data_IF_100634586368
#
_entry.id   IF_100634586368
#
_cell.length_a   1.000
_cell.length_b   1.000
_cell.length_c   1.000
_cell.angle_alpha   90.00
_cell.angle_beta   90.00
_cell.angle_gamma   90.00
#
_symmetry.space_group_name_H-M   'P 1'
#
loop_
_entity.id
_entity.type
_entity.pdbx_description
1 polymer ?
#
# COMPACT_ATOMS: atom_id res chain seq x y z
N UNK A 1 -18.49 -24.62 -8.88
CA UNK A 1 -17.82 -23.67 -7.22
C UNK A 1 -16.39 -22.32 -8.11
N UNK A 2 -15.63 -23.04 -8.85
CA UNK A 2 -14.92 -22.11 -9.98
C UNK A 2 -15.36 -20.46 -10.39
N UNK A 3 -16.08 -20.86 -10.35
CA UNK A 3 -17.26 -19.37 -11.58
C UNK A 3 -17.61 -18.13 -10.67
N UNK A 4 -17.99 -18.67 -9.24
CA UNK A 4 -18.70 -18.56 -7.89
C UNK A 4 -17.23 -16.79 -7.63
N UNK A 5 -15.92 -17.29 -7.20
CA UNK A 5 -15.15 -16.77 -7.22
C UNK A 5 -14.24 -15.58 -8.12
N UNK A 6 -14.65 -15.45 -9.19
CA UNK A 6 -13.98 -14.43 -9.86
C UNK A 6 -15.13 -13.23 -10.03
N UNK A 7 -16.61 -13.90 -9.10
CA UNK A 7 -17.59 -12.75 -9.35
C UNK A 7 -17.52 -11.79 -8.11
N UNK A 8 -16.56 -12.01 -6.88
CA UNK A 8 -16.96 -11.45 -6.10
C UNK A 8 -15.79 -10.78 -6.21
N UNK A 9 -14.76 -10.95 -6.73
CA UNK A 9 -13.25 -10.26 -7.06
C UNK A 9 -13.48 -9.02 -7.81
N UNK A 10 -14.24 -8.96 -8.60
CA UNK A 10 -15.32 -7.61 -9.46
C UNK A 10 -14.17 -6.90 -9.71
N UNK A 11 -13.51 -5.72 -9.27
CA UNK A 11 -12.84 -4.67 -10.38
C UNK A 11 -11.37 -5.09 -9.45
N UNK A 12 -11.05 -6.10 -8.48
CA UNK A 12 -10.33 -5.97 -7.70
C UNK A 12 -8.80 -7.03 -8.60
N UNK A 13 -7.80 -6.73 -8.51
CA UNK A 13 -6.18 -7.13 -9.10
C UNK A 13 -6.71 -8.64 -8.41
N UNK A 14 -6.74 -9.12 -7.43
CA UNK A 14 -6.63 -10.04 -6.15
C UNK A 14 -7.53 -10.28 -5.21
N UNK A 15 -7.04 -11.15 -4.60
CA UNK A 15 -8.07 -11.30 -3.28
C UNK A 15 -7.58 -10.79 -2.00
N UNK A 16 -6.04 -10.10 -2.35
CA UNK A 16 -5.24 -9.30 -1.09
C UNK A 16 -5.86 -7.93 -1.18
N UNK A 17 -6.11 -7.47 -2.10
CA UNK A 17 -6.31 -5.92 -2.79
C UNK A 17 -7.99 -5.74 -2.20
N UNK A 18 -9.11 -6.91 -2.71
CA UNK A 18 -10.21 -7.23 -2.06
C UNK A 18 -10.79 -6.67 -0.92
N UNK A 19 -9.86 -7.89 0.09
CA UNK A 19 -10.03 -8.01 1.49
C UNK A 19 -9.31 -6.67 2.27
N UNK A 20 -7.96 -6.33 1.57
CA UNK A 20 -7.61 -4.90 2.50
C UNK A 20 -8.94 -3.61 2.46
N UNK A 21 -9.09 -3.35 0.85
CA UNK A 21 -10.81 -2.54 0.45
C UNK A 21 -11.34 -2.54 1.23
N UNK A 22 -12.09 -4.13 1.83
CA UNK A 22 -13.30 -4.42 2.90
C UNK A 22 -12.83 -3.62 4.14
N UNK A 23 -11.77 -3.70 4.68
CA UNK A 23 -11.12 -3.72 5.98
C UNK A 23 -11.07 -2.16 5.97
N UNK A 24 -10.79 -1.54 4.90
CA UNK A 24 -11.05 -0.14 5.06
C UNK A 24 -12.28 0.57 5.20
N UNK A 25 -12.86 -0.36 4.67
CA UNK A 25 -14.28 -0.01 4.82
C UNK A 25 -15.06 -0.15 5.84
N UNK A 26 -14.77 -1.38 6.84
CA UNK A 26 -15.12 -2.07 8.00
C UNK A 26 -14.72 -0.42 8.93
N UNK A 27 -13.34 0.00 8.76
CA UNK A 27 -12.53 0.97 9.71
C UNK A 27 -13.81 2.68 9.27
N UNK A 28 -13.74 2.19 7.68
CA UNK A 28 -14.62 3.97 7.52
C UNK A 28 -15.91 3.53 8.34
N UNK A 29 -16.65 2.78 8.27
CA UNK A 29 -18.30 2.31 8.87
C UNK A 29 -18.13 2.59 10.12
N UNK A 30 -17.39 1.68 10.97
CA UNK A 30 -16.93 1.45 12.49
C UNK A 30 -16.25 2.45 13.23
N UNK A 31 -15.70 3.43 12.61
CA UNK A 31 -13.93 4.01 13.17
C UNK A 31 -14.95 5.35 13.03
N UNK A 32 -16.18 5.17 13.22
CA UNK A 32 -16.57 7.18 13.36
C UNK A 32 -16.53 7.22 14.69
N UNK A 33 -15.89 8.65 15.02
CA UNK A 33 -15.40 9.04 16.44
C UNK A 33 -14.14 8.38 17.80
N UNK A 34 -13.44 8.06 16.43
CA UNK A 34 -12.18 7.05 17.26
C UNK A 34 -11.06 8.32 16.44
N UNK A 35 -10.10 7.99 17.06
CA UNK A 35 -8.64 8.56 16.44
C UNK A 35 -8.04 7.57 15.10
N UNK A 36 -8.57 7.34 14.62
CA UNK A 36 -8.36 6.44 13.58
C UNK A 36 -7.63 7.30 12.25
N UNK A 37 -6.52 6.81 11.68
CA UNK A 37 -6.15 7.07 10.54
C UNK A 37 -5.37 5.60 10.05
N UNK A 38 -5.80 5.50 8.79
CA UNK A 38 -5.43 4.32 7.39
C UNK A 38 -4.27 4.83 6.63
N UNK A 39 -3.03 3.72 6.41
CA UNK A 39 -2.04 4.28 5.34
C UNK A 39 -2.19 3.09 4.71
N UNK A 40 -1.98 3.56 3.20
CA UNK A 40 -1.92 2.73 2.02
C UNK A 40 -0.51 2.89 1.48
N UNK A 41 0.28 2.00 2.15
CA UNK A 41 1.55 2.01 1.04
C UNK A 41 1.75 1.52 -0.35
N UNK A 42 2.17 1.32 -0.92
CA UNK A 42 2.35 1.18 -2.14
C UNK A 42 3.07 -0.28 -2.04
N UNK A 43 3.70 -0.84 -3.16
CA UNK A 43 4.70 -2.02 -3.30
C UNK A 43 6.14 -1.45 -2.45
N UNK A 44 6.30 -2.11 -1.00
CA UNK A 44 7.47 -1.81 -0.30
C UNK A 44 8.75 -2.64 -0.78
N UNK A 45 9.84 -1.76 -0.40
CA UNK A 45 11.50 -2.71 -0.97
C UNK A 45 12.10 -2.36 0.13
N UNK A 46 13.25 -2.75 0.13
CA UNK A 46 14.36 -2.27 0.97
C UNK A 46 14.47 -0.92 1.32
N UNK A 47 15.10 -1.03 2.41
CA UNK A 47 15.50 0.42 3.23
C UNK A 47 16.03 1.10 2.46
N UNK A 48 15.86 2.83 2.21
CA UNK A 48 16.38 3.61 1.06
C UNK A 48 18.18 4.02 2.09
N UNK A 49 17.87 4.12 3.45
CA UNK A 49 18.46 5.36 4.37
C UNK A 49 18.75 4.55 5.61
N UNK A 50 18.04 4.02 6.44
CA UNK A 50 17.61 3.64 8.12
C UNK A 50 17.05 1.93 8.00
N UNK A 51 17.61 1.25 8.64
CA UNK A 51 18.87 1.76 9.90
C UNK A 51 20.21 1.44 9.08
N UNK A 52 20.08 0.11 7.73
CA UNK A 52 21.23 0.23 6.72
C UNK A 52 20.85 -0.14 5.43
N UNK A 53 21.44 0.85 4.55
CA UNK A 53 20.49 1.21 3.11
C UNK A 53 20.97 -0.39 2.55
N UNK A 54 19.20 -0.35 1.68
CA UNK A 54 19.18 -1.66 0.83
C UNK A 54 19.17 -3.27 1.45
N UNK A 55 19.05 -2.53 2.91
CA UNK A 55 18.20 -3.84 3.81
C UNK A 55 17.10 -4.28 3.49
N UNK A 56 16.84 -5.40 3.78
CA UNK A 56 15.23 -6.36 3.91
C UNK A 56 15.14 -7.27 3.83
N UNK A 57 14.52 -7.85 4.64
CA UNK A 57 13.96 -8.95 5.38
C UNK A 57 13.77 -10.41 4.72
N UNK A 58 13.17 -9.80 3.41
CA UNK A 58 12.56 -10.92 2.50
C UNK A 58 13.40 -10.54 1.16
N UNK A 59 12.56 -11.07 -0.11
CA UNK A 59 12.99 -11.17 -1.29
C UNK A 59 11.19 -11.64 -1.94
N UNK A 60 10.83 -10.80 -1.59
CA UNK A 60 9.18 -11.13 -1.98
C UNK A 60 9.17 -10.20 -3.54
N UNK A 61 8.57 -10.46 -4.40
CA UNK A 61 7.83 -9.37 -5.43
C UNK A 61 9.13 -8.51 -5.80
N UNK A 62 9.16 -7.56 -6.35
CA UNK A 62 10.43 -7.24 -6.55
C UNK A 62 11.90 -7.25 -6.37
N UNK A 63 11.96 -7.50 -5.12
CA UNK A 63 13.36 -7.54 -4.47
C UNK A 63 14.25 -8.77 -5.07
N UNK A 64 13.01 -10.16 -4.97
CA UNK A 64 13.58 -11.11 -5.32
C UNK A 64 13.38 -11.27 -7.06
N UNK A 65 13.14 -10.58 -7.72
CA UNK A 65 13.30 -10.36 -9.06
C UNK A 65 14.98 -9.20 -9.39
N UNK A 66 15.13 -8.89 -8.94
CA UNK A 66 16.23 -7.89 -8.94
C UNK A 66 17.47 -8.98 -8.42
N UNK A 67 17.30 -9.74 -6.97
CA UNK A 67 18.16 -10.97 -6.66
C UNK A 67 18.32 -11.90 -7.63
N UNK A 68 17.29 -12.19 -8.09
CA UNK A 68 17.52 -13.67 -9.23
C UNK A 68 18.00 -13.33 -10.46
N UNK A 69 17.47 -11.66 -10.96
CA UNK A 69 18.59 -11.20 -12.32
C UNK A 69 19.91 -11.36 -12.01
N UNK A 70 20.39 -10.70 -10.46
CA UNK A 70 21.69 -10.41 -9.89
C UNK A 70 22.46 -11.65 -9.76
N UNK A 71 22.03 -12.74 -9.47
CA UNK A 71 22.76 -13.91 -10.00
C UNK A 71 22.30 -14.68 -10.95
N UNK A 72 22.16 -14.36 -11.40
CA UNK A 72 21.89 -14.70 -13.05
C UNK A 72 20.86 -16.45 -13.28
N UNK A 73 20.13 -16.77 -11.84
CA UNK A 73 19.06 -17.13 -11.66
C UNK A 73 18.33 -17.08 -13.30
N UNK A 74 17.71 -16.03 -13.20
CA UNK A 74 16.43 -15.46 -13.24
C UNK A 74 16.90 -14.85 -14.82
N UNK A 75 16.44 -15.61 -15.74
CA UNK A 75 16.92 -15.39 -17.46
C UNK A 75 15.89 -14.30 -18.02
N UNK A 76 14.59 -14.60 -17.52
CA UNK A 76 13.42 -13.84 -18.55
C UNK A 76 12.22 -13.57 -17.49
N UNK A 77 12.06 -12.64 -17.51
CA UNK A 77 10.74 -11.55 -16.65
C UNK A 77 10.01 -11.27 -17.48
N UNK A 78 8.88 -11.82 -17.60
CA UNK A 78 7.37 -11.43 -18.76
C UNK A 78 6.45 -9.91 -17.77
N UNK A 79 6.91 -9.17 -18.36
CA UNK A 79 6.29 -7.80 -17.65
C UNK A 79 6.06 -6.80 -18.85
N UNK A 80 4.97 -6.39 -18.70
CA UNK A 80 4.41 -5.01 -19.65
C UNK A 80 5.40 -3.85 -19.63
N UNK A 81 6.37 -3.29 -20.76
CA UNK A 81 7.15 -2.37 -20.81
C UNK A 81 6.56 -1.27 -20.06
N UNK A 82 5.33 -1.06 -20.73
CA UNK A 82 4.82 0.53 -20.33
C UNK A 82 3.97 0.44 -18.59
N UNK A 83 3.94 -0.29 -18.26
CA UNK A 83 3.60 -0.48 -16.63
C UNK A 83 4.77 0.26 -15.96
N UNK A 84 3.90 0.64 -14.91
CA UNK A 84 4.58 1.94 -14.02
C UNK A 84 3.92 1.35 -12.81
N UNK A 85 5.27 0.98 -11.98
CA UNK A 85 5.29 0.15 -11.05
C UNK A 85 5.67 1.24 -9.53
N UNK A 86 5.01 1.47 -8.46
CA UNK A 86 4.84 2.31 -7.33
C UNK A 86 6.03 1.72 -6.50
N UNK A 87 7.20 2.06 -6.47
CA UNK A 87 7.59 1.50 -5.11
C UNK A 87 8.02 2.53 -3.76
N UNK A 88 8.29 2.03 -3.01
CA UNK A 88 8.17 2.66 -1.32
C UNK A 88 9.21 1.84 -0.60
N UNK A 89 10.27 2.71 -0.12
CA UNK A 89 10.84 1.98 0.98
C UNK A 89 10.42 2.00 2.30
N UNK A 90 11.17 0.73 2.67
CA UNK A 90 10.50 0.14 4.18
C UNK A 90 10.34 1.69 5.30
N UNK A 91 11.60 2.09 4.89
CA UNK A 91 11.60 2.90 6.27
C UNK A 91 11.45 4.31 5.88
N UNK A 92 10.65 4.80 4.94
CA UNK A 92 10.10 6.13 4.98
C UNK A 92 8.40 5.35 5.14
N UNK A 93 7.86 4.01 5.02
CA UNK A 93 6.61 3.74 5.38
C UNK A 93 6.84 3.42 6.85
N UNK A 94 7.82 3.05 7.72
CA UNK A 94 8.19 3.02 9.00
C UNK A 94 7.73 4.51 9.78
N UNK A 95 8.68 5.47 8.95
CA UNK A 95 8.54 7.13 9.27
C UNK A 95 7.25 7.34 9.00
N UNK A 96 6.69 6.85 8.12
CA UNK A 96 5.51 7.38 8.36
C UNK A 96 4.46 7.31 9.15
N UNK A 97 4.21 5.51 9.25
CA UNK A 97 3.47 5.10 10.42
C UNK A 97 3.83 5.86 11.79
N UNK A 98 4.55 6.21 12.09
CA UNK A 98 5.26 6.82 13.64
C UNK A 98 5.17 8.17 13.35
N UNK A 99 4.67 9.02 12.09
CA UNK A 99 4.63 10.51 12.28
C UNK A 99 2.59 10.66 11.84
N UNK A 100 2.60 9.75 11.84
CA UNK A 100 1.15 9.56 11.15
C UNK A 100 0.01 10.52 12.57
N UNK A 101 0.32 9.30 13.68
CA UNK A 101 -0.62 9.90 14.98
C UNK A 101 -0.50 11.77 15.13
N UNK A 102 0.52 12.11 15.47
CA UNK A 102 1.12 13.57 15.33
C UNK A 102 0.22 14.56 14.20
N UNK A 103 0.53 14.02 13.05
CA UNK A 103 0.23 14.61 11.52
C UNK A 103 -1.73 14.32 11.73
N UNK A 104 -2.26 13.54 11.98
CA UNK A 104 -3.37 13.58 12.30
C UNK A 104 -4.14 14.79 13.78
N UNK A 105 -3.35 15.02 14.72
CA UNK A 105 -4.24 15.58 15.56
C UNK A 105 -3.55 17.41 15.02
N UNK A 106 -2.72 17.27 14.14
CA UNK A 106 -2.79 19.08 13.19
C UNK A 106 -3.48 18.91 12.38
N UNK A 107 -4.05 18.43 11.59
CA UNK A 107 -5.07 18.16 10.39
C UNK A 107 -6.44 18.33 10.84
N UNK A 108 -7.10 17.84 11.45
CA UNK A 108 -8.62 17.61 11.97
C UNK A 108 -8.73 17.71 13.57
N UNK A 109 -9.21 18.83 13.76
CA UNK A 109 -10.35 19.23 14.63
C UNK A 109 -11.55 17.98 14.78
N UNK A 110 -11.81 17.40 13.87
CA UNK A 110 -13.49 17.25 13.86
C UNK A 110 -13.26 15.33 13.44
N UNK A 111 -14.27 14.41 13.61
CA UNK A 111 -14.41 13.26 13.49
C UNK A 111 -14.30 11.96 12.47
N UNK A 112 -13.50 12.73 11.35
CA UNK A 112 -13.29 11.90 9.97
C UNK A 112 -11.49 10.60 10.39
N UNK A 113 -11.78 9.84 9.49
CA UNK A 113 -10.62 8.89 9.46
C UNK A 113 -9.99 9.13 8.13
N UNK A 114 -8.33 9.81 8.45
CA UNK A 114 -7.41 10.02 7.60
C UNK A 114 -6.77 8.78 6.75
N UNK A 115 -6.75 9.76 5.47
CA UNK A 115 -6.48 8.14 4.85
C UNK A 115 -5.04 9.05 3.73
N UNK A 116 -3.63 8.10 4.19
CA UNK A 116 -2.87 8.77 3.14
C UNK A 116 -2.30 8.07 2.43
N UNK A 117 -2.26 8.06 1.13
CA UNK A 117 -1.57 7.39 0.04
C UNK A 117 0.13 7.94 -0.03
N UNK A 118 1.02 6.83 -0.33
CA UNK A 118 1.98 6.87 0.37
C UNK A 118 2.98 7.68 -1.36
N UNK A 119 2.47 6.78 -2.34
CA UNK A 119 2.81 7.09 -3.63
C UNK A 119 2.41 8.98 -4.18
N UNK A 120 1.20 9.50 -3.68
CA UNK A 120 0.73 10.68 -4.36
C UNK A 120 1.23 11.99 -2.96
N UNK A 121 2.19 11.29 -1.87
CA UNK A 121 2.37 12.11 -0.66
C UNK A 121 1.15 13.24 -0.71
N UNK A 122 -0.37 12.99 -0.88
CA UNK A 122 -1.41 13.78 -0.77
C UNK A 122 -2.13 13.11 0.37
N UNK A 123 -2.89 14.15 1.57
CA UNK A 123 -3.45 13.10 2.45
C UNK A 123 -4.75 14.03 1.47
N UNK A 124 -5.72 13.05 1.41
CA UNK A 124 -6.78 13.48 0.96
C UNK A 124 -8.19 12.90 1.55
N UNK A 125 -9.20 13.81 2.45
CA UNK A 125 -10.49 13.50 3.19
C UNK A 125 -10.79 12.05 1.70
N UNK A 126 -11.02 11.26 2.94
CA UNK A 126 -11.53 9.77 2.13
C UNK A 126 -12.65 10.04 1.71
N UNK A 127 -12.73 10.51 0.65
CA UNK A 127 -14.34 10.31 -0.11
C UNK A 127 -14.94 9.59 -0.74
N UNK A 128 -16.32 9.26 -0.52
CA UNK A 128 -17.10 7.79 -1.20
C UNK A 128 -16.72 7.23 -2.66
N UNK A 129 -15.47 8.17 -3.57
CA UNK A 129 -15.39 7.33 -4.73
C UNK A 129 -14.28 6.60 -4.92
N UNK A 130 -14.72 5.11 -5.29
CA UNK A 130 -14.12 3.71 -5.74
C UNK A 130 -13.24 4.51 -7.32
N UNK A 131 -13.19 5.14 -7.43
CA UNK A 131 -12.30 6.27 -8.41
C UNK A 131 -10.51 5.46 -8.27
N UNK A 132 -9.84 5.29 -6.92
CA UNK A 132 -8.71 4.97 -6.74
C UNK A 132 -8.27 3.92 -7.27
N UNK A 133 -8.76 2.92 -7.86
CA UNK A 133 -7.93 1.36 -8.37
C UNK A 133 -7.59 1.77 -9.75
N UNK A 134 -7.36 2.76 -10.55
CA UNK A 134 -6.50 2.51 -11.73
C UNK A 134 -5.04 2.83 -11.87
#
# INVERSE_FOLDING_TARGET
MFFFFLRILGRWPNTYAFTKALGEDVVRTAGEGLPVAVIRPSIVIGTAREPIEGWTDNLYGPTGVVAGAGLGILRTFYADKDFVADLVPVDLCVNAIIALPWHRENISRYSDVLLTDMVKGNCTKQESNARHYR
#
